data_IF_577304609290
#
_entry.id   IF_577304609290
#
_cell.length_a   1.000
_cell.length_b   1.000
_cell.length_c   1.000
_cell.angle_alpha   90.00
_cell.angle_beta   90.00
_cell.angle_gamma   90.00
#
_symmetry.space_group_name_H-M   'P 1'
#
loop_
_entity.id
_entity.type
_entity.pdbx_description
1 polymer ?
#
# COMPACT_ATOMS: atom_id res chain seq x y z
N UNK A 1 -32.49 17.48 -26.51
CA UNK A 1 -31.80 16.43 -25.36
C UNK A 1 -32.51 16.95 -24.33
N UNK A 2 -32.56 15.59 -23.71
CA UNK A 2 -32.65 15.89 -22.29
C UNK A 2 -31.81 16.06 -21.00
N UNK A 3 -31.73 17.68 -20.13
CA UNK A 3 -30.74 18.00 -19.49
C UNK A 3 -30.78 17.17 -18.27
N UNK A 4 -29.82 16.64 -18.10
CA UNK A 4 -29.53 15.50 -16.33
C UNK A 4 -29.00 16.47 -15.81
N UNK A 5 -30.01 16.60 -15.04
CA UNK A 5 -29.45 17.23 -13.83
C UNK A 5 -28.70 16.36 -12.47
N UNK A 6 -27.50 16.77 -12.92
CA UNK A 6 -26.71 15.56 -11.54
C UNK A 6 -27.30 15.83 -10.40
N UNK A 7 -27.95 15.46 -9.58
CA UNK A 7 -28.03 15.40 -8.43
C UNK A 7 -26.89 14.80 -7.35
N UNK A 8 -25.93 15.55 -7.24
CA UNK A 8 -24.76 15.32 -6.32
C UNK A 8 -25.26 15.50 -5.07
N UNK A 9 -25.03 14.30 -4.14
CA UNK A 9 -25.39 14.23 -2.57
C UNK A 9 -24.25 15.90 -1.88
N UNK A 10 -24.92 15.96 -0.77
CA UNK A 10 -24.58 17.44 -0.07
C UNK A 10 -22.57 17.17 0.54
N UNK A 11 -22.58 15.68 0.74
CA UNK A 11 -21.71 15.16 1.21
C UNK A 11 -20.47 15.09 0.51
N UNK A 12 -20.86 15.16 -0.54
CA UNK A 12 -19.55 14.60 -1.56
C UNK A 12 -19.66 16.16 -2.65
N UNK A 13 -20.00 17.50 -2.11
CA UNK A 13 -20.28 18.63 -2.89
C UNK A 13 -18.60 18.93 -2.53
N UNK A 14 -17.77 19.08 -1.05
CA UNK A 14 -16.61 19.55 -0.63
C UNK A 14 -15.79 18.86 -1.53
N UNK A 15 -15.46 17.88 -1.91
CA UNK A 15 -14.84 16.95 -2.65
C UNK A 15 -14.88 17.77 -4.53
N UNK A 16 -16.16 18.03 -5.10
CA UNK A 16 -16.19 18.04 -5.98
C UNK A 16 -16.33 19.85 -6.30
N UNK A 17 -16.11 20.36 -5.21
CA UNK A 17 -15.58 21.74 -4.98
C UNK A 17 -14.59 22.16 -5.83
N UNK A 18 -13.36 21.55 -4.71
CA UNK A 18 -11.88 21.13 -4.80
C UNK A 18 -11.20 20.90 -6.38
N UNK A 19 -11.81 19.67 -7.16
CA UNK A 19 -11.78 19.34 -8.10
C UNK A 19 -11.98 20.23 -9.43
N UNK A 20 -13.11 21.03 -9.15
CA UNK A 20 -13.53 22.03 -10.18
C UNK A 20 -12.66 23.24 -10.21
N UNK A 21 -12.05 23.37 -9.17
CA UNK A 21 -10.78 24.90 -8.82
C UNK A 21 -9.72 24.25 -9.18
N UNK A 22 -9.25 22.73 -9.70
CA UNK A 22 -7.76 22.56 -9.71
C UNK A 22 -7.64 22.18 -11.55
N UNK A 23 -9.30 21.66 -11.91
CA UNK A 23 -8.73 21.31 -13.55
C UNK A 23 -9.56 21.80 -14.07
N UNK A 24 -10.80 22.74 -13.53
CA UNK A 24 -11.42 23.97 -14.67
C UNK A 24 -12.44 23.13 -15.44
N UNK A 25 -13.27 24.04 -16.09
CA UNK A 25 -14.29 23.25 -17.05
C UNK A 25 -13.63 21.91 -18.79
N UNK A 26 -12.25 21.50 -18.24
CA UNK A 26 -11.89 21.24 -19.03
C UNK A 26 -10.86 19.37 -18.70
N UNK A 27 -11.89 18.81 -17.30
CA UNK A 27 -11.38 18.17 -16.75
C UNK A 27 -11.96 17.21 -17.59
N UNK A 28 -10.87 16.00 -18.57
CA UNK A 28 -10.52 15.35 -19.84
C UNK A 28 -11.68 14.45 -19.19
N UNK A 29 -12.67 13.47 -20.00
CA UNK A 29 -13.64 12.52 -19.17
C UNK A 29 -12.82 11.13 -18.90
N UNK A 30 -11.73 11.06 -18.86
CA UNK A 30 -10.75 10.40 -18.27
C UNK A 30 -10.53 10.42 -16.53
N UNK A 31 -10.99 11.56 -16.01
CA UNK A 31 -10.77 11.95 -14.48
C UNK A 31 -12.27 12.04 -14.05
N UNK A 32 -13.42 11.98 -14.79
CA UNK A 32 -14.55 11.95 -14.31
C UNK A 32 -14.97 10.03 -14.24
N UNK A 33 -14.18 9.34 -15.09
CA UNK A 33 -13.80 8.02 -15.40
C UNK A 33 -13.28 7.29 -14.23
N UNK A 34 -12.23 8.02 -13.60
CA UNK A 34 -11.59 7.46 -12.75
C UNK A 34 -12.58 7.68 -11.28
N UNK A 35 -13.08 9.00 -11.20
CA UNK A 35 -13.82 9.76 -10.22
C UNK A 35 -15.15 8.23 -9.75
N UNK A 36 -15.92 8.12 -11.19
CA UNK A 36 -17.02 7.19 -11.23
C UNK A 36 -16.57 5.89 -10.79
N UNK A 37 -15.90 5.46 -11.19
CA UNK A 37 -14.64 4.17 -10.99
C UNK A 37 -14.47 3.79 -9.16
N UNK A 38 -13.86 5.21 -9.28
CA UNK A 38 -13.10 5.18 -7.20
C UNK A 38 -14.57 4.99 -6.41
N UNK A 39 -15.57 5.93 -7.14
CA UNK A 39 -16.95 6.19 -6.18
C UNK A 39 -17.94 4.85 -6.15
N UNK A 40 -17.55 4.30 -7.11
CA UNK A 40 -18.34 3.07 -7.95
C UNK A 40 -17.75 2.00 -6.53
N UNK A 41 -16.20 1.88 -6.50
CA UNK A 41 -15.59 0.54 -5.13
C UNK A 41 -15.45 1.45 -4.51
N UNK A 42 -15.82 3.03 -3.80
CA UNK A 42 -16.26 3.44 -2.50
C UNK A 42 -17.48 2.73 -1.67
N UNK A 43 -18.14 2.46 -2.04
CA UNK A 43 -19.75 1.78 -1.52
C UNK A 43 -19.29 0.04 -1.39
N UNK A 44 -18.43 -0.74 -1.81
CA UNK A 44 -18.18 -2.14 -1.34
C UNK A 44 -17.10 -1.74 -0.44
N UNK A 45 -17.54 -1.36 1.01
CA UNK A 45 -16.70 -1.90 1.65
C UNK A 45 -16.69 -3.44 2.50
N UNK A 46 -16.32 -4.31 1.64
CA UNK A 46 -15.43 -5.67 1.54
C UNK A 46 -14.43 -4.95 2.48
N UNK A 47 -14.46 -5.29 3.89
CA UNK A 47 -13.14 -5.34 4.50
C UNK A 47 -11.62 -6.23 3.92
N UNK A 48 -11.42 -5.44 2.89
CA UNK A 48 -10.22 -6.13 2.10
C UNK A 48 -9.33 -6.39 3.32
N UNK A 49 -9.58 -7.69 4.00
CA UNK A 49 -8.64 -8.49 4.35
C UNK A 49 -7.40 -8.55 3.17
N UNK A 50 -6.74 -8.13 3.54
CA UNK A 50 -5.64 -7.98 2.56
C UNK A 50 -4.29 -8.74 3.19
N UNK A 51 -4.61 -9.43 2.67
CA UNK A 51 -4.02 -11.42 2.40
C UNK A 51 -2.24 -11.38 3.45
N UNK A 52 -2.02 -11.75 3.95
CA UNK A 52 -0.57 -11.92 4.54
C UNK A 52 0.60 -11.63 2.92
N UNK A 53 0.32 -12.58 2.08
CA UNK A 53 1.17 -12.29 0.89
C UNK A 53 1.16 -10.72 -0.10
N UNK A 54 0.18 -10.55 0.08
CA UNK A 54 -0.30 -9.12 -0.24
C UNK A 54 0.75 -7.75 0.84
N UNK A 55 0.55 -8.53 2.17
CA UNK A 55 1.53 -7.54 3.18
C UNK A 55 2.72 -7.48 3.01
N UNK A 56 3.41 -9.20 2.86
CA UNK A 56 4.64 -9.51 2.53
C UNK A 56 5.00 -8.33 1.17
N UNK A 57 4.47 -8.76 0.39
CA UNK A 57 4.78 -7.38 -0.80
C UNK A 57 5.09 -6.32 -0.61
N UNK A 58 4.02 -5.82 -0.16
CA UNK A 58 4.07 -4.40 0.32
C UNK A 58 5.04 -4.20 1.35
N UNK A 59 5.82 -5.13 2.12
CA UNK A 59 7.17 -4.61 3.00
C UNK A 59 8.32 -5.01 2.75
N UNK A 60 8.24 -6.15 1.81
CA UNK A 60 9.30 -6.79 1.29
C UNK A 60 9.48 -7.24 -0.48
N UNK A 61 8.81 -6.59 -1.07
CA UNK A 61 8.75 -7.24 -2.50
C UNK A 61 9.53 -6.35 -3.46
N UNK A 62 10.15 -5.33 -2.75
CA UNK A 62 10.91 -5.13 -3.49
C UNK A 62 12.37 -5.52 -3.48
N UNK A 63 12.93 -7.12 -2.56
CA UNK A 63 13.80 -7.34 -2.15
C UNK A 63 13.24 -8.13 -3.94
N UNK A 64 14.40 -8.18 -4.71
CA UNK A 64 14.95 -9.20 -5.68
C UNK A 64 15.40 -10.02 -5.33
N UNK A 65 16.80 -9.76 -4.90
CA UNK A 65 17.38 -11.19 -4.18
C UNK A 65 18.06 -10.25 -2.71
N UNK A 66 18.27 -11.41 -2.00
CA UNK A 66 19.02 -10.75 -0.71
C UNK A 66 20.77 -9.92 -0.81
N UNK A 67 21.16 -10.83 -1.91
CA UNK A 67 22.61 -10.59 -2.59
C UNK A 67 22.50 -8.82 -2.99
N UNK A 68 21.86 -8.81 -4.22
CA UNK A 68 21.04 -7.79 -4.27
C UNK A 68 20.58 -6.17 -3.57
N UNK A 69 19.94 -6.81 -1.91
CA UNK A 69 19.45 -5.96 -1.24
C UNK A 69 20.54 -5.80 -0.26
N UNK A 70 21.53 -6.30 -0.05
CA UNK A 70 22.84 -6.32 0.84
C UNK A 70 23.79 -5.12 -0.05
N UNK A 71 23.60 -5.54 -1.05
CA UNK A 71 24.46 -4.35 -1.90
C UNK A 71 24.15 -2.40 -2.26
N UNK A 72 22.94 -2.82 -1.90
CA UNK A 72 21.85 -1.79 -1.66
C UNK A 72 22.73 -0.35 0.26
N UNK A 73 23.05 -1.34 0.56
CA UNK A 73 23.50 -0.89 1.85
C UNK A 73 25.62 -0.99 1.75
N UNK A 74 25.78 -0.20 2.49
CA UNK A 74 26.99 0.08 3.20
C UNK A 74 27.92 -0.54 4.26
N UNK A 75 27.07 -0.93 5.01
CA UNK A 75 27.12 -2.01 5.35
C UNK A 75 25.92 -2.88 6.14
N UNK A 76 26.47 -4.01 6.82
CA UNK A 76 25.36 -5.18 6.99
C UNK A 76 24.58 -4.70 8.41
N UNK A 77 24.96 -3.79 9.12
CA UNK A 77 24.47 -2.83 10.23
C UNK A 77 23.28 -1.74 9.28
N UNK A 78 23.43 -1.50 8.57
CA UNK A 78 22.66 -0.71 8.11
C UNK A 78 20.99 -1.27 7.52
N UNK A 79 21.59 -2.44 6.78
CA UNK A 79 20.96 -3.50 6.02
C UNK A 79 20.08 -4.08 7.01
N UNK A 80 20.33 -4.41 8.21
CA UNK A 80 19.66 -5.43 9.28
C UNK A 80 18.86 -4.10 10.28
N UNK A 81 19.22 -2.43 10.20
CA UNK A 81 17.98 -1.57 10.77
C UNK A 81 17.23 -1.33 9.64
N UNK A 82 17.11 -1.47 8.45
CA UNK A 82 16.18 -1.44 7.48
C UNK A 82 15.09 -2.70 7.12
N UNK A 83 15.39 -3.31 7.40
CA UNK A 83 14.70 -4.68 7.73
C UNK A 83 13.97 -4.67 9.14
N UNK A 84 14.42 -4.36 10.36
CA UNK A 84 13.94 -3.95 11.32
C UNK A 84 13.06 -2.76 11.16
N UNK A 85 13.32 -1.88 10.51
CA UNK A 85 12.38 -0.39 10.95
C UNK A 85 11.35 -1.37 9.98
N UNK A 86 11.23 -1.75 8.65
CA UNK A 86 10.34 -2.67 8.04
C UNK A 86 9.04 -3.43 9.01
N UNK A 87 9.73 -4.37 9.89
CA UNK A 87 8.99 -5.36 10.80
C UNK A 87 8.47 -4.64 12.12
N UNK A 88 9.22 -3.15 12.54
CA UNK A 88 8.40 -2.75 13.39
C UNK A 88 7.16 -1.69 12.97
N UNK A 89 7.51 -1.13 11.50
CA UNK A 89 6.15 -0.43 11.26
C UNK A 89 4.96 -1.46 10.72
N UNK A 90 5.38 -3.72 10.20
CA UNK A 90 4.53 -4.23 10.43
C UNK A 90 3.96 -4.55 11.70
N UNK A 91 4.76 -4.96 12.51
CA UNK A 91 4.01 -5.08 13.93
C UNK A 91 2.89 -3.76 14.47
N UNK A 92 3.44 -2.19 14.14
CA UNK A 92 2.46 -1.15 14.47
C UNK A 92 1.61 -1.28 13.71
N UNK A 93 1.16 -1.18 12.18
CA UNK A 93 0.47 -1.46 11.03
C UNK A 93 -0.69 -2.61 11.06
N UNK A 94 -0.32 -3.86 11.40
CA UNK A 94 -0.42 -5.09 11.11
C UNK A 94 -0.38 -6.21 12.32
N UNK A 95 -0.29 -5.95 13.60
CA UNK A 95 -0.02 -7.20 14.98
C UNK A 95 -0.46 -8.40 14.38
N UNK A 96 -1.85 -8.44 13.95
CA UNK A 96 -3.08 -9.46 13.52
C UNK A 96 -1.97 -11.16 12.63
N UNK A 97 -1.30 -10.34 11.80
CA UNK A 97 -1.06 -11.33 10.91
C UNK A 97 1.03 -11.08 10.81
N UNK A 98 1.31 -10.25 11.39
CA UNK A 98 2.77 -10.33 12.00
C UNK A 98 3.40 -11.39 11.81
N UNK A 99 2.93 -12.06 12.66
CA UNK A 99 3.63 -13.82 12.64
C UNK A 99 3.25 -14.61 11.20
N UNK A 100 2.84 -14.35 10.91
CA UNK A 100 2.61 -14.94 9.19
C UNK A 100 3.63 -14.25 8.19
N UNK A 101 3.30 -13.23 8.30
CA UNK A 101 4.25 -12.40 7.15
C UNK A 101 5.89 -12.38 7.56
N UNK A 102 6.06 -12.45 9.18
CA UNK A 102 7.33 -12.93 9.35
C UNK A 102 7.85 -14.19 8.63
N UNK A 103 6.86 -15.29 9.22
CA UNK A 103 7.12 -16.69 8.87
C UNK A 103 7.46 -16.97 7.02
N UNK A 104 6.84 -15.81 6.20
CA UNK A 104 6.71 -15.72 4.86
C UNK A 104 8.98 -14.98 4.59
N UNK A 105 8.55 -13.83 5.34
CA UNK A 105 10.02 -13.51 5.08
C UNK A 105 10.94 -14.34 5.87
N UNK A 106 10.94 -14.86 6.69
CA UNK A 106 12.23 -16.12 6.52
C UNK A 106 12.38 -17.00 6.14
N UNK A 107 11.04 -17.94 5.15
CA UNK A 107 11.04 -18.70 4.31
C UNK A 107 12.01 -18.24 2.67
N UNK A 108 11.31 -16.88 2.51
CA UNK A 108 12.12 -16.42 1.17
C UNK A 108 13.46 -15.62 1.49
N UNK A 109 13.79 -15.48 2.34
CA UNK A 109 14.86 -14.79 2.78
C UNK A 109 15.76 -15.35 4.37
N UNK A 110 16.66 -16.37 4.05
CA UNK A 110 16.47 -17.16 5.41
C UNK A 110 18.29 -16.26 5.41
N UNK A 111 18.94 -15.77 4.84
CA UNK A 111 20.07 -15.19 5.31
C UNK A 111 19.65 -13.71 5.96
N UNK A 112 18.54 -12.87 5.17
CA UNK A 112 18.66 -11.89 5.50
C UNK A 112 17.91 -12.13 6.93
N UNK A 113 17.22 -12.99 7.18
CA UNK A 113 16.59 -13.57 8.57
C UNK A 113 17.56 -13.61 9.49
N UNK A 114 19.02 -13.99 8.92
CA UNK A 114 19.88 -14.72 10.33
C UNK A 114 20.74 -13.34 10.52
N UNK A 115 20.85 -12.51 9.57
CA UNK A 115 21.76 -11.47 9.73
C UNK A 115 20.81 -10.38 10.59
N UNK A 116 19.47 -9.97 10.72
CA UNK A 116 18.51 -9.51 11.59
C UNK A 116 18.78 -10.20 13.02
N UNK A 117 19.18 -11.13 13.04
CA UNK A 117 18.77 -12.16 14.59
C UNK A 117 17.55 -12.45 14.58
N UNK A 118 17.05 -12.74 14.12
CA UNK A 118 14.72 -13.04 14.16
C UNK A 118 15.57 -14.40 13.78
N UNK A 119 15.78 -15.03 14.93
CA UNK A 119 16.00 -16.39 15.46
C UNK A 119 14.54 -17.52 15.44
N UNK A 120 14.42 -18.31 15.15
CA UNK A 120 13.59 -19.29 15.27
C UNK A 120 12.25 -19.15 16.57
#
# INVERSE_FOLDING_TARGET
>A
MPDYKIYIPEAKAPVLYQFKEQFGKDASGMIVDFIENALRHAGSSETITCSADQIHQTYFGDIESEKAFLYLFETRESAKLAIKNRLDALYQKHPDIYLDVLAQFKEKYPNLAKITGINQ
#
